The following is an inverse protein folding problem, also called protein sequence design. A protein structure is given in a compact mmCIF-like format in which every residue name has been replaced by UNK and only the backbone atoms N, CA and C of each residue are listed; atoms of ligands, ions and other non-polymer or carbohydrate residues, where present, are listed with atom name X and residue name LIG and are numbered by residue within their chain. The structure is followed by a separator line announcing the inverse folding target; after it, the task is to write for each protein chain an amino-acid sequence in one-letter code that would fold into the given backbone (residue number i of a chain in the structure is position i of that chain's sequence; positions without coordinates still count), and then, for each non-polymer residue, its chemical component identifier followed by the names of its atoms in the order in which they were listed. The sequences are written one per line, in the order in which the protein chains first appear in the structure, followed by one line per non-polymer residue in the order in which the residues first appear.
data_IF_612923058452
#
_entry.id   IF_612923058452
#
_cell.length_a   1.000
_cell.length_b   1.000
_cell.length_c   1.000
_cell.angle_alpha   90.00
_cell.angle_beta   90.00
_cell.angle_gamma   90.00
#
_symmetry.space_group_name_H-M   'P 1'
#
loop_
_entity.id
_entity.type
_entity.pdbx_description
1 polymer ?
#
# COMPACT_ATOMS: atom_id res chain seq x y z
N UNK A 1 -55.01 7.52 4.47
CA UNK A 1 -53.66 7.81 5.25
C UNK A 1 -53.06 9.20 5.23
N UNK A 2 -52.95 10.14 6.46
CA UNK A 2 -52.64 11.01 6.59
C UNK A 2 -51.65 12.03 5.89
N UNK A 3 -52.00 12.90 5.35
CA UNK A 3 -50.77 13.64 4.87
C UNK A 3 -49.14 13.76 5.97
N UNK A 4 -49.76 13.94 7.43
CA UNK A 4 -48.93 13.67 8.20
C UNK A 4 -47.91 12.59 8.68
N UNK A 5 -48.87 11.58 8.53
CA UNK A 5 -48.06 10.03 8.61
C UNK A 5 -47.43 9.82 7.56
N UNK A 6 -47.54 10.25 6.28
CA UNK A 6 -46.84 10.15 4.90
C UNK A 6 -45.62 10.97 5.15
N UNK A 7 -45.35 12.05 5.67
CA UNK A 7 -44.37 13.09 5.46
C UNK A 7 -43.39 12.39 6.94
N UNK A 8 -43.64 11.78 8.03
CA UNK A 8 -43.14 11.30 9.00
C UNK A 8 -42.26 9.68 8.60
N UNK A 9 -43.25 9.37 7.62
CA UNK A 9 -42.47 7.98 7.31
C UNK A 9 -41.60 8.27 6.69
N UNK A 10 -41.55 9.47 4.93
CA UNK A 10 -40.57 9.19 4.47
C UNK A 10 -39.09 10.17 5.32
N UNK A 11 -39.67 10.69 6.39
CA UNK A 11 -37.85 11.18 7.26
C UNK A 11 -37.41 10.42 7.67
N UNK A 12 -38.08 9.28 8.46
CA UNK A 12 -37.52 8.09 9.29
C UNK A 12 -36.76 7.23 7.77
N UNK A 13 -37.60 7.13 6.62
CA UNK A 13 -36.72 6.24 5.60
C UNK A 13 -35.38 6.82 4.91
N UNK A 14 -35.54 8.09 5.25
CA UNK A 14 -33.97 9.13 4.66
C UNK A 14 -33.45 9.07 5.60
N UNK A 15 -33.22 9.15 6.80
CA UNK A 15 -32.55 9.40 8.16
C UNK A 15 -32.31 7.80 7.99
N UNK A 16 -33.00 6.56 7.89
CA UNK A 16 -32.07 5.53 7.90
C UNK A 16 -31.34 5.11 6.54
N UNK A 17 -31.96 5.44 5.40
CA UNK A 17 -31.04 5.19 4.69
C UNK A 17 -29.85 5.85 4.58
N UNK A 18 -29.79 7.76 5.32
CA UNK A 18 -28.78 8.38 5.09
C UNK A 18 -27.62 7.69 6.55
N UNK A 19 -28.45 7.12 7.40
CA UNK A 19 -27.27 6.54 8.64
C UNK A 19 -26.77 5.57 7.78
N UNK A 20 -27.41 4.22 7.32
CA UNK A 20 -26.77 3.57 6.47
C UNK A 20 -26.00 3.65 5.56
N UNK A 21 -25.91 4.94 4.80
CA UNK A 21 -24.90 5.70 3.71
C UNK A 21 -23.48 5.87 4.70
N UNK A 22 -23.80 6.75 5.36
CA UNK A 22 -22.67 7.16 6.50
C UNK A 22 -22.02 5.49 7.25
N UNK A 23 -22.90 4.81 7.90
CA UNK A 23 -21.96 3.70 8.19
C UNK A 23 -21.39 2.66 7.40
N UNK A 24 -21.95 2.52 6.22
CA UNK A 24 -21.25 1.89 4.82
C UNK A 24 -20.30 2.70 4.33
N UNK A 25 -20.30 4.03 4.13
CA UNK A 25 -18.67 4.82 4.17
C UNK A 25 -18.33 4.80 5.24
N UNK A 26 -18.22 4.88 6.23
CA UNK A 26 -17.20 4.35 7.86
C UNK A 26 -17.15 2.67 7.30
N UNK A 27 -18.02 2.05 7.21
CA UNK A 27 -17.08 0.23 7.02
C UNK A 27 -15.88 0.82 5.55
N UNK A 28 -16.54 1.38 4.44
CA UNK A 28 -15.61 1.70 3.40
C UNK A 28 -14.39 2.35 3.68
N UNK A 29 -14.18 3.26 4.81
CA UNK A 29 -13.08 4.18 5.38
C UNK A 29 -12.36 3.13 6.38
N UNK A 30 -13.39 2.28 7.25
CA UNK A 30 -12.65 1.49 8.18
C UNK A 30 -11.82 -0.02 7.61
N UNK A 31 -12.24 -0.44 6.13
CA UNK A 31 -11.78 -1.72 5.46
C UNK A 31 -11.87 -1.54 4.46
N UNK A 32 -10.54 -1.17 3.76
CA UNK A 32 -10.43 -2.23 2.19
C UNK A 32 -9.04 -2.24 1.88
N UNK A 33 -7.84 -2.25 2.52
CA UNK A 33 -6.68 -2.92 3.09
C UNK A 33 -6.09 -2.42 4.16
N UNK A 34 -5.72 -3.80 4.79
CA UNK A 34 -5.26 -3.96 6.07
C UNK A 34 -3.55 -4.14 5.83
N UNK A 35 -3.11 -3.31 4.57
CA UNK A 35 -1.65 -3.02 4.79
C UNK A 35 -1.32 -2.63 5.71
N UNK A 36 -0.75 -3.00 6.39
CA UNK A 36 0.25 -2.29 7.36
C UNK A 36 1.18 -1.05 6.92
N UNK A 37 0.53 -0.22 7.18
CA UNK A 37 1.08 0.94 6.43
C UNK A 37 2.92 0.97 7.56
N UNK A 38 4.12 1.09 6.98
CA UNK A 38 5.09 0.68 7.85
C UNK A 38 5.88 2.33 7.42
N UNK A 39 6.59 2.02 8.14
CA UNK A 39 7.91 3.32 7.73
C UNK A 39 8.98 2.37 7.69
N UNK A 40 10.27 3.56 7.05
CA UNK A 40 10.90 2.96 6.86
C UNK A 40 11.59 2.08 7.41
N UNK A 41 12.03 2.23 8.52
CA UNK A 41 13.23 2.07 9.32
C UNK A 41 12.88 0.78 9.82
N UNK A 42 11.20 0.58 9.72
CA UNK A 42 10.71 -1.51 10.26
C UNK A 42 10.45 -2.27 9.26
N UNK A 43 10.92 -1.29 8.10
CA UNK A 43 10.85 -2.57 6.45
C UNK A 43 11.81 -4.04 6.84
N UNK A 44 13.37 -3.63 7.63
CA UNK A 44 13.96 -4.93 8.25
C UNK A 44 13.12 -5.24 8.92
N UNK A 45 12.92 -4.94 10.12
CA UNK A 45 12.09 -5.54 11.27
C UNK A 45 10.43 -6.56 10.92
N UNK A 46 9.77 -5.75 10.05
CA UNK A 46 8.84 -6.57 9.26
C UNK A 46 8.90 -8.05 8.23
N UNK A 47 10.14 -7.64 7.56
CA UNK A 47 10.22 -8.45 5.87
C UNK A 47 10.85 -9.76 6.76
N UNK A 48 9.98 -11.00 6.67
CA UNK A 48 10.08 -12.15 6.54
C UNK A 48 10.40 -13.25 5.63
N UNK A 49 10.85 -12.44 4.51
CA UNK A 49 11.76 -13.18 3.60
C UNK A 49 12.86 -13.90 4.35
N UNK A 50 13.08 -15.12 3.99
CA UNK A 50 14.19 -16.19 4.05
C UNK A 50 15.50 -15.49 3.85
N UNK A 51 16.39 -15.44 4.97
CA UNK A 51 17.81 -14.37 5.20
C UNK A 51 18.51 -15.69 4.06
N UNK A 52 19.07 -16.57 3.62
CA UNK A 52 19.70 -16.95 3.18
C UNK A 52 19.16 -17.46 1.82
N UNK A 53 19.81 -16.79 0.61
CA UNK A 53 20.02 -17.33 -0.78
C UNK A 53 20.28 -16.18 -1.65
N UNK A 54 19.70 -16.18 -2.57
CA UNK A 54 19.58 -14.94 -3.56
C UNK A 54 18.55 -14.50 -3.65
N UNK A 55 17.83 -12.97 -4.11
CA UNK A 55 16.80 -12.12 -4.20
C UNK A 55 16.82 -11.66 -5.86
N UNK A 56 16.08 -11.41 -6.33
CA UNK A 56 15.62 -10.56 -7.07
C UNK A 56 14.94 -9.56 -6.99
N UNK A 57 14.84 -8.02 -6.81
CA UNK A 57 14.62 -7.09 -6.77
C UNK A 57 13.87 -6.04 -7.74
N UNK A 58 12.34 -6.27 -7.93
CA UNK A 58 11.75 -5.45 -9.34
C UNK A 58 11.63 -4.13 -8.01
N UNK A 59 11.42 -3.19 -9.41
CA UNK A 59 10.74 -1.69 -9.25
C UNK A 59 9.67 -1.57 -10.61
N UNK A 60 8.42 -0.96 -9.80
CA UNK A 60 7.37 -0.77 -10.04
C UNK A 60 6.85 0.64 -10.21
N UNK A 61 6.65 1.22 -11.57
CA UNK A 61 6.40 2.26 -11.51
C UNK A 61 5.06 2.85 -10.87
N UNK A 62 4.09 3.57 -10.43
CA UNK A 62 2.80 3.64 -10.32
C UNK A 62 1.85 3.61 -11.30
N UNK A 63 2.53 3.66 -12.75
CA UNK A 63 1.66 3.27 -13.53
C UNK A 63 1.79 1.65 -14.35
N UNK A 64 1.99 0.74 -13.17
CA UNK A 64 2.56 -0.51 -13.13
C UNK A 64 3.60 -0.94 -14.39
N UNK A 65 4.30 -0.17 -15.50
CA UNK A 65 5.31 -0.59 -15.52
C UNK A 65 6.45 -0.51 -14.64
N UNK A 66 7.35 -1.66 -15.28
CA UNK A 66 8.94 -1.25 -14.59
C UNK A 66 9.71 -0.04 -14.40
N UNK A 67 10.01 0.39 -13.44
CA UNK A 67 10.60 1.79 -13.25
C UNK A 67 12.16 1.80 -13.61
N UNK A 68 13.05 1.01 -13.52
CA UNK A 68 14.23 0.10 -13.25
C UNK A 68 14.50 -1.04 -13.66
N UNK A 69 15.65 -1.58 -14.35
CA UNK A 69 15.71 -2.73 -14.10
C UNK A 69 16.19 -3.52 -12.83
N UNK A 70 15.25 -4.84 -12.84
CA UNK A 70 15.45 -5.70 -11.62
C UNK A 70 17.04 -6.14 -10.74
N UNK A 71 17.50 -5.80 -10.12
CA UNK A 71 18.46 -6.22 -9.71
C UNK A 71 18.26 -7.55 -8.74
N UNK A 72 19.83 -8.37 -9.22
CA UNK A 72 20.05 -9.65 -8.50
C UNK A 72 21.17 -9.63 -7.22
N UNK A 73 20.86 -9.73 -5.99
CA UNK A 73 21.30 -9.87 -5.04
C UNK A 73 21.72 -11.26 -4.26
N UNK A 74 23.11 -11.48 -3.61
CA UNK A 74 23.00 -12.74 -2.78
C UNK A 74 23.08 -12.67 -1.59
N UNK A 75 22.72 -11.80 -0.52
CA UNK A 75 22.63 -10.85 0.81
C UNK A 75 21.03 -10.50 1.21
N UNK A 76 20.49 -10.85 2.15
CA UNK A 76 19.67 -10.42 2.17
C UNK A 76 19.73 -8.51 2.79
N UNK A 77 20.59 -8.63 3.63
CA UNK A 77 21.79 -7.28 4.13
C UNK A 77 21.59 -6.30 2.92
N UNK A 78 22.11 -6.74 1.80
CA UNK A 78 22.46 -5.46 0.66
C UNK A 78 20.80 -5.90 -0.13
N UNK A 79 19.95 -6.30 0.05
CA UNK A 79 18.45 -6.71 -0.57
C UNK A 79 18.01 -5.64 0.01
N UNK A 80 17.86 -5.34 1.49
CA UNK A 80 17.05 -4.42 2.14
C UNK A 80 17.77 -3.04 2.09
N UNK A 81 19.32 -2.90 2.20
CA UNK A 81 19.97 -1.83 1.57
C UNK A 81 19.81 -0.84 0.62
N UNK A 82 19.28 -1.82 -0.85
CA UNK A 82 18.86 -1.56 -1.70
C UNK A 82 17.72 -0.81 -1.92
N UNK A 83 16.55 -1.74 -1.56
CA UNK A 83 15.39 -1.18 -1.20
C UNK A 83 14.79 0.37 -0.21
N UNK A 84 15.45 0.15 1.07
CA UNK A 84 15.93 0.96 1.81
C UNK A 84 16.52 2.49 0.81
N UNK A 85 17.62 2.57 0.20
CA UNK A 85 18.29 3.40 -0.73
C UNK A 85 17.44 3.81 -1.72
N UNK A 86 17.00 3.48 -2.28
CA UNK A 86 15.31 3.62 -3.21
C UNK A 86 14.47 4.14 -2.86
N UNK A 87 13.96 3.67 -2.18
CA UNK A 87 12.78 4.42 -1.03
C UNK A 87 13.46 5.94 -1.00
N UNK A 88 14.37 6.14 0.17
CA UNK A 88 15.22 7.47 0.28
C UNK A 88 14.92 8.26 -1.09
N UNK A 89 15.97 7.93 -1.98
CA UNK A 89 15.81 8.37 -3.42
C UNK A 89 14.36 9.15 -3.59
N UNK A 90 13.39 7.97 -3.98
CA UNK A 90 12.06 8.23 -4.07
C UNK A 90 11.76 9.30 -3.18
N UNK A 91 12.22 9.63 -2.32
CA UNK A 91 11.62 10.65 -0.73
C UNK A 91 10.04 10.02 -0.65
N UNK A 92 10.14 8.60 0.02
CA UNK A 92 8.91 8.41 0.31
C UNK A 92 9.60 7.39 1.36
N UNK A 93 8.80 7.97 2.59
CA UNK A 93 8.77 8.16 4.36
C UNK A 93 7.96 6.32 4.58
N UNK A 94 6.88 5.97 4.06
CA UNK A 94 5.95 5.18 4.40
C UNK A 94 5.74 3.70 3.46
N UNK A 95 5.60 3.13 3.46
CA UNK A 95 4.85 1.86 2.51
C UNK A 95 3.74 1.11 3.12
N UNK A 96 3.16 0.66 2.37
CA UNK A 96 1.87 -0.07 2.74
C UNK A 96 2.80 -1.58 2.01
N UNK A 97 2.38 -2.66 3.09
CA UNK A 97 2.99 -4.18 2.97
C UNK A 97 1.29 -4.95 2.24
N UNK A 98 1.90 -5.59 1.23
CA UNK A 98 1.40 -6.50 0.50
C UNK A 98 1.17 -7.95 0.61
N UNK A 99 2.43 -8.17 0.56
CA UNK A 99 2.81 -9.41 0.67
C UNK A 99 3.80 -9.31 1.57
N UNK A 100 4.31 -10.54 2.36
CA UNK A 100 5.62 -10.68 3.23
C UNK A 100 5.29 -12.12 3.88
N UNK A 101 5.85 -13.13 2.83
CA UNK A 101 5.87 -14.76 2.97
C UNK A 101 7.57 -15.19 2.59
N UNK A 102 7.68 -16.45 3.56
CA UNK A 102 9.58 -16.46 3.42
C UNK A 102 9.96 -16.14 1.93
N UNK A 103 9.10 -16.36 0.62
CA UNK A 103 9.91 -16.47 -0.66
C UNK A 103 9.35 -15.24 -1.04
N UNK A 104 8.72 -14.20 -0.76
CA UNK A 104 8.41 -12.88 -1.33
C UNK A 104 7.40 -11.94 -0.03
N UNK A 105 8.52 -10.65 -0.67
CA UNK A 105 8.19 -9.57 -0.08
C UNK A 105 7.88 -8.24 -1.30
N UNK A 106 6.25 -8.07 -0.93
CA UNK A 106 6.29 -6.88 -1.63
C UNK A 106 5.06 -5.12 -0.73
N UNK A 107 5.96 -4.61 -1.28
CA UNK A 107 6.15 -2.77 -0.65
C UNK A 107 5.04 -2.13 -1.55
N UNK A 108 4.34 -1.88 -1.46
CA UNK A 108 3.42 -0.49 -1.99
C UNK A 108 3.58 0.69 -1.62
N UNK A 109 3.28 1.80 -2.60
CA UNK A 109 3.42 3.20 -1.89
C UNK A 109 2.36 3.72 -1.23
N UNK A 110 1.95 3.99 0.23
CA UNK A 110 1.14 4.08 1.11
C UNK A 110 0.05 5.36 0.55
N UNK A 111 0.61 6.42 -0.12
CA UNK A 111 -0.03 7.68 -0.28
C UNK A 111 0.46 7.97 -1.95
N UNK A 112 -0.99 8.41 -2.59
CA UNK A 112 -0.26 9.05 -3.74
C UNK A 112 0.05 10.34 -3.93
N UNK A 113 1.51 10.41 -5.05
CA UNK A 113 1.95 11.96 -4.98
C UNK A 113 1.53 12.39 -5.85
N UNK A 114 0.39 13.03 -6.13
CA UNK A 114 0.38 14.27 -7.77
C UNK A 114 1.33 14.92 -7.95
N UNK A 115 2.06 15.18 -6.75
CA UNK A 115 3.23 16.39 -7.34
C UNK A 115 4.72 15.56 -7.54
N UNK A 116 4.85 15.48 -8.70
CA UNK A 116 6.27 16.02 -9.85
C UNK A 116 6.31 15.08 -10.43
N UNK A 117 7.35 15.55 -11.51
CA UNK A 117 7.97 15.04 -12.76
C UNK A 117 9.15 15.09 -12.63
N UNK A 118 9.48 14.60 -11.50
CA UNK A 118 10.89 13.53 -11.12
C UNK A 118 10.90 12.30 -11.19
N UNK A 119 11.77 11.65 -11.37
CA UNK A 119 11.72 10.34 -11.99
C UNK A 119 11.48 9.24 -10.86
N UNK A 120 11.55 9.79 -9.59
CA UNK A 120 11.96 9.24 -8.33
C UNK A 120 10.68 9.04 -8.11
N UNK A 121 9.79 10.09 -8.34
CA UNK A 121 8.20 9.79 -7.78
C UNK A 121 7.39 9.33 -8.29
N UNK A 122 7.71 8.71 -10.03
CA UNK A 122 7.00 7.39 -10.51
C UNK A 122 7.18 6.03 -10.26
N UNK A 123 8.26 5.68 -8.57
CA UNK A 123 8.30 4.60 -8.21
C UNK A 123 6.63 4.37 -7.47
N UNK A 124 6.29 3.16 -7.44
CA UNK A 124 4.60 2.62 -7.08
C UNK A 124 5.08 1.42 -6.20
N UNK A 125 5.31 0.53 -6.66
CA UNK A 125 5.99 -0.71 -5.65
C UNK A 125 7.33 -1.24 -5.74
N UNK A 126 8.09 -2.28 -4.77
CA UNK A 126 9.06 -2.87 -4.81
C UNK A 126 8.84 -3.95 -4.42
N UNK A 127 9.07 -5.10 -5.33
CA UNK A 127 8.89 -6.50 -5.03
C UNK A 127 10.42 -7.39 -4.83
N UNK A 128 10.49 -7.60 -3.72
CA UNK A 128 11.75 -8.93 -3.16
C UNK A 128 11.34 -10.52 -3.43
N UNK A 129 12.04 -11.04 -4.41
CA UNK A 129 11.33 -12.37 -4.28
C UNK A 129 13.13 -13.60 -4.08
N UNK A 130 12.65 -14.23 -3.40
CA UNK A 130 13.81 -15.47 -3.40
C UNK A 130 13.76 -15.93 -4.32
N UNK A 131 14.98 -16.48 -4.82
CA UNK A 131 15.32 -17.66 -5.68
C UNK A 131 16.16 -18.54 -5.75
#
# INVERSE_FOLDING_TARGET
MDVKTMSILLIVLFSVIGIGLLLFQESRLRDSNNHSVIYLEQIQEVCSIDKIGSYQIDFIRQSGNEYKESILVNDFELAIKTVLSTLRRAKIDSVSVISNTPDLFIIHRAFYNARGSQEGKKLGAIRIAKI
#
